data_IF_838140140166
#
_entry.id   IF_838140140166
#
_cell.length_a   1.000
_cell.length_b   1.000
_cell.length_c   1.000
_cell.angle_alpha   90.00
_cell.angle_beta   90.00
_cell.angle_gamma   90.00
#
_symmetry.space_group_name_H-M   'P 1'
#
loop_
_entity.id
_entity.type
_entity.pdbx_description
1 polymer ?
#
# COMPACT_ATOMS: atom_id res chain seq x y z
N UNK A 1 -36.03 20.76 -31.02
CA UNK A 1 -36.58 20.70 -29.48
C UNK A 1 -36.65 19.07 -28.97
N UNK A 2 -35.98 19.15 -27.61
CA UNK A 2 -35.55 17.89 -27.02
C UNK A 2 -37.24 16.87 -27.16
N UNK A 3 -36.69 15.71 -27.55
CA UNK A 3 -37.75 14.79 -27.50
C UNK A 3 -37.88 14.57 -26.18
N UNK A 4 -39.63 14.02 -26.02
CA UNK A 4 -39.91 14.11 -24.27
C UNK A 4 -38.83 13.00 -23.70
N UNK A 5 -38.63 12.27 -24.26
CA UNK A 5 -37.64 11.53 -23.68
C UNK A 5 -36.24 12.52 -22.55
N UNK A 6 -35.99 12.99 -23.51
CA UNK A 6 -34.67 13.80 -23.43
C UNK A 6 -34.80 14.67 -22.18
N UNK A 7 -36.46 15.33 -22.12
CA UNK A 7 -36.69 16.27 -20.93
C UNK A 7 -36.79 15.75 -20.02
N UNK A 8 -37.07 14.63 -19.39
CA UNK A 8 -37.30 13.70 -18.56
C UNK A 8 -35.78 12.86 -17.72
N UNK A 9 -34.80 13.06 -18.55
CA UNK A 9 -33.20 12.36 -18.94
C UNK A 9 -32.85 14.12 -17.78
N UNK A 10 -33.11 15.11 -18.46
CA UNK A 10 -32.54 15.85 -17.57
C UNK A 10 -33.03 16.61 -16.17
N UNK A 11 -34.70 16.12 -16.13
CA UNK A 11 -34.72 16.66 -14.95
C UNK A 11 -34.24 15.80 -13.73
N UNK A 12 -34.30 13.95 -14.28
CA UNK A 12 -33.85 12.91 -13.46
C UNK A 12 -32.57 13.63 -13.25
N UNK A 13 -31.39 13.79 -13.91
CA UNK A 13 -30.06 14.04 -13.83
C UNK A 13 -29.38 15.42 -12.87
N UNK A 14 -30.60 16.12 -12.99
CA UNK A 14 -30.80 17.88 -12.45
C UNK A 14 -30.81 17.38 -10.45
N UNK A 15 -31.73 15.98 -10.46
CA UNK A 15 -32.52 16.09 -9.16
C UNK A 15 -31.13 15.39 -8.48
N UNK A 16 -30.68 14.29 -9.00
CA UNK A 16 -29.21 13.44 -8.63
C UNK A 16 -28.28 13.90 -8.53
N UNK A 17 -28.25 15.30 -8.89
CA UNK A 17 -27.05 16.24 -8.45
C UNK A 17 -27.01 17.35 -7.94
N UNK A 18 -28.06 17.16 -7.25
CA UNK A 18 -28.58 18.73 -6.51
C UNK A 18 -27.93 18.04 -4.69
N UNK A 19 -27.98 17.14 -4.62
CA UNK A 19 -27.45 17.32 -3.49
C UNK A 19 -25.86 17.62 -2.63
N UNK A 20 -25.18 17.23 -3.94
CA UNK A 20 -24.17 17.65 -4.33
C UNK A 20 -23.64 19.16 -4.85
N UNK A 21 -24.59 19.78 -5.27
CA UNK A 21 -24.48 21.21 -5.61
C UNK A 21 -23.19 21.47 -7.34
N UNK A 22 -23.62 20.06 -7.73
CA UNK A 22 -22.86 20.03 -9.51
C UNK A 22 -23.43 20.20 -10.34
N UNK A 23 -22.74 20.99 -11.03
CA UNK A 23 -23.28 21.11 -12.91
C UNK A 23 -23.41 19.50 -13.67
N UNK A 24 -24.31 19.80 -14.68
CA UNK A 24 -24.33 18.60 -15.62
C UNK A 24 -23.13 19.01 -16.57
N UNK A 25 -22.94 19.45 -16.74
CA UNK A 25 -21.73 19.64 -17.35
C UNK A 25 -20.18 19.47 -16.65
N UNK A 26 -20.40 19.73 -15.26
CA UNK A 26 -18.95 19.46 -14.76
C UNK A 26 -19.16 17.97 -14.15
N UNK A 27 -20.12 17.39 -14.22
CA UNK A 27 -20.36 15.98 -13.54
C UNK A 27 -20.17 15.36 -14.62
N UNK A 28 -20.36 15.70 -15.81
CA UNK A 28 -20.31 14.16 -17.21
C UNK A 28 -18.91 14.89 -17.91
N UNK A 29 -18.27 16.20 -17.89
CA UNK A 29 -16.84 16.20 -17.74
C UNK A 29 -16.29 15.29 -17.13
N UNK A 30 -16.24 15.35 -15.65
CA UNK A 30 -15.75 14.64 -14.74
C UNK A 30 -15.70 13.09 -14.73
N UNK A 31 -16.65 12.37 -15.20
CA UNK A 31 -17.09 11.57 -15.31
C UNK A 31 -16.20 10.71 -16.48
N UNK A 32 -16.60 11.89 -18.02
CA UNK A 32 -15.04 11.33 -18.94
C UNK A 32 -13.83 11.42 -19.27
N UNK A 33 -13.55 12.14 -17.50
CA UNK A 33 -12.06 12.18 -17.13
C UNK A 33 -11.31 10.76 -16.37
N UNK A 34 -12.69 10.48 -15.60
CA UNK A 34 -12.93 9.27 -14.49
C UNK A 34 -12.64 7.99 -16.04
N UNK A 35 -13.35 7.63 -16.84
CA UNK A 35 -13.51 6.94 -17.45
C UNK A 35 -11.94 6.68 -18.53
N UNK A 36 -11.39 7.78 -18.70
CA UNK A 36 -10.07 8.26 -19.20
C UNK A 36 -9.28 7.45 -18.67
N UNK A 37 -9.48 7.97 -17.22
CA UNK A 37 -7.96 6.63 -16.06
C UNK A 37 -8.42 5.27 -16.44
N UNK A 38 -9.19 5.16 -16.30
CA UNK A 38 -9.76 3.81 -16.26
C UNK A 38 -9.01 3.08 -17.07
N UNK A 39 -9.78 3.28 -18.50
CA UNK A 39 -9.23 2.83 -19.94
C UNK A 39 -9.89 1.29 -19.92
N UNK A 40 -11.01 1.82 -19.54
CA UNK A 40 -12.12 0.23 -19.48
C UNK A 40 -11.80 -0.67 -18.60
N UNK A 41 -10.71 -0.81 -17.84
CA UNK A 41 -10.85 -1.44 -16.62
C UNK A 41 -11.28 -1.13 -15.34
N UNK A 42 -13.00 -1.82 -15.50
CA UNK A 42 -13.73 -1.53 -14.33
C UNK A 42 -14.52 -0.41 -14.59
N UNK A 43 -15.68 0.04 -13.38
CA UNK A 43 -16.68 0.60 -13.23
C UNK A 43 -16.27 1.75 -12.49
N UNK A 44 -16.36 3.00 -12.49
CA UNK A 44 -16.17 4.27 -11.74
C UNK A 44 -16.53 4.25 -10.47
N UNK A 45 -17.70 3.38 -9.91
CA UNK A 45 -18.12 2.83 -8.85
C UNK A 45 -17.20 2.03 -7.78
N UNK A 46 -17.20 1.13 -8.53
CA UNK A 46 -15.99 -0.06 -7.79
C UNK A 46 -14.59 0.49 -7.62
N UNK A 47 -13.99 1.73 -8.24
CA UNK A 47 -13.02 2.60 -8.05
C UNK A 47 -13.08 3.53 -6.75
N UNK A 48 -14.45 4.20 -7.01
CA UNK A 48 -14.74 4.72 -5.48
C UNK A 48 -14.93 3.80 -4.42
N UNK A 49 -15.24 2.72 -4.59
CA UNK A 49 -15.91 1.50 -3.73
C UNK A 49 -14.21 1.79 -2.87
N UNK A 50 -13.25 1.34 -3.96
CA UNK A 50 -11.84 0.81 -3.70
C UNK A 50 -11.10 1.50 -2.44
N UNK A 51 -11.64 3.06 -3.13
CA UNK A 51 -10.88 4.50 -2.94
C UNK A 51 -11.12 4.10 -1.53
N UNK A 52 -12.63 4.26 -1.23
CA UNK A 52 -13.18 4.72 0.36
C UNK A 52 -12.72 3.34 1.06
N UNK A 53 -12.67 2.26 0.74
CA UNK A 53 -12.38 0.96 1.46
C UNK A 53 -11.30 1.31 2.08
N UNK A 54 -9.93 1.34 1.05
CA UNK A 54 -8.71 1.77 0.87
C UNK A 54 -8.11 3.48 1.44
N UNK A 55 -9.29 4.09 1.82
CA UNK A 55 -8.74 5.36 2.00
C UNK A 55 -9.69 6.33 2.69
N UNK A 56 -10.59 5.37 3.28
CA UNK A 56 -12.04 6.51 4.31
C UNK A 56 -11.47 6.89 5.98
N UNK A 57 -10.54 5.49 6.52
CA UNK A 57 -10.00 6.30 7.88
C UNK A 57 -8.95 7.40 7.39
N UNK A 58 -9.40 8.86 7.61
CA UNK A 58 -8.61 9.46 7.82
C UNK A 58 -6.85 9.35 7.88
N UNK A 59 -6.14 9.26 6.68
CA UNK A 59 -4.81 9.21 7.22
C UNK A 59 -3.96 10.24 7.60
N UNK A 60 -3.78 10.01 9.14
CA UNK A 60 -3.55 10.63 10.24
C UNK A 60 -1.67 11.09 9.67
N UNK A 61 -1.37 12.87 8.77
CA UNK A 61 -0.08 12.46 8.49
C UNK A 61 1.15 12.39 9.58
N UNK A 62 1.76 11.07 9.63
CA UNK A 62 2.99 11.15 10.51
C UNK A 62 4.29 10.99 9.88
N UNK A 63 5.08 11.58 10.61
CA UNK A 63 6.46 12.11 9.88
C UNK A 63 7.05 9.92 9.75
N UNK A 64 7.48 10.07 9.17
CA UNK A 64 8.90 9.08 9.10
C UNK A 64 9.58 8.62 10.09
N UNK A 65 10.41 9.88 10.30
CA UNK A 65 11.53 9.91 11.77
C UNK A 65 10.44 8.94 12.66
N UNK A 66 9.59 9.75 13.60
CA UNK A 66 8.59 9.75 14.49
C UNK A 66 7.74 7.97 14.31
N UNK A 67 7.56 7.74 13.23
CA UNK A 67 7.35 5.77 13.21
C UNK A 67 8.18 4.88 13.50
N UNK A 68 9.37 5.65 12.45
CA UNK A 68 10.21 4.69 13.02
C UNK A 68 11.35 4.72 14.42
N UNK A 69 10.70 5.81 15.32
CA UNK A 69 11.46 5.91 16.77
C UNK A 69 10.02 5.08 17.30
N UNK A 70 8.84 4.95 16.77
CA UNK A 70 7.88 4.22 17.67
C UNK A 70 7.54 3.07 17.58
N UNK A 71 7.96 2.52 16.47
CA UNK A 71 8.85 1.11 16.46
C UNK A 71 9.81 0.49 16.76
N UNK A 72 10.36 1.26 16.98
CA UNK A 72 11.87 0.67 17.79
C UNK A 72 11.34 0.86 18.77
N UNK A 73 10.62 1.50 19.69
CA UNK A 73 10.67 1.64 21.26
C UNK A 73 9.68 0.61 21.50
N UNK A 74 8.37 0.38 20.58
CA UNK A 74 7.51 -0.82 21.02
C UNK A 74 8.34 -2.39 20.37
N UNK A 75 9.23 -2.46 19.98
CA UNK A 75 10.13 -3.60 19.33
C UNK A 75 11.03 -3.62 20.55
N UNK A 76 11.49 -2.90 21.44
CA UNK A 76 12.61 -2.81 22.39
C UNK A 76 11.18 -3.30 23.79
N UNK A 77 10.13 -2.92 23.82
CA UNK A 77 9.44 -3.14 24.55
C UNK A 77 8.84 -5.06 24.43
N UNK A 78 8.90 -5.62 23.23
CA UNK A 78 8.76 -6.68 22.98
C UNK A 78 9.79 -8.08 23.16
N UNK A 79 11.08 -7.66 23.66
CA UNK A 79 12.11 -8.79 24.29
C UNK A 79 12.42 -8.96 22.96
N UNK A 80 12.56 -8.21 21.84
CA UNK A 80 13.47 -8.72 20.79
C UNK A 80 15.00 -8.51 21.14
N UNK A 81 15.98 -9.31 20.68
CA UNK A 81 17.41 -9.49 20.72
C UNK A 81 17.84 -8.02 20.67
N UNK A 82 18.58 -8.15 21.36
CA UNK A 82 19.79 -6.55 21.29
C UNK A 82 20.29 -6.11 19.77
N UNK A 83 20.79 -7.42 19.20
CA UNK A 83 21.43 -7.43 18.32
C UNK A 83 20.37 -6.86 16.60
N UNK A 84 19.31 -7.84 16.94
CA UNK A 84 17.97 -7.30 16.01
C UNK A 84 17.50 -5.82 16.08
N UNK A 85 18.02 -5.43 17.42
CA UNK A 85 17.18 -4.21 17.45
C UNK A 85 18.13 -2.91 16.65
N UNK A 86 19.33 -3.36 17.07
CA UNK A 86 20.79 -2.57 16.24
C UNK A 86 20.62 -2.95 15.09
N UNK A 87 20.00 -3.79 14.35
CA UNK A 87 19.87 -4.29 13.19
C UNK A 87 18.96 -3.46 12.54
N UNK A 88 17.91 -3.34 13.13
CA UNK A 88 16.73 -2.20 12.83
C UNK A 88 16.97 -0.89 12.69
N UNK A 89 17.28 -0.69 13.68
CA UNK A 89 17.93 1.01 13.96
C UNK A 89 18.63 1.19 12.70
N UNK A 90 19.75 0.92 12.46
CA UNK A 90 20.57 0.91 11.40
C UNK A 90 19.87 0.84 9.97
N UNK A 91 19.25 0.50 9.62
CA UNK A 91 18.50 0.94 8.79
C UNK A 91 17.41 1.33 8.80
N UNK A 92 16.58 1.55 9.53
CA UNK A 92 15.19 2.35 9.09
C UNK A 92 15.62 3.84 9.51
N UNK A 93 16.97 4.18 10.40
CA UNK A 93 17.09 5.44 10.53
C UNK A 93 18.24 5.98 9.51
N UNK A 94 18.96 5.30 8.44
CA UNK A 94 18.76 5.22 6.92
C UNK A 94 18.12 5.80 5.80
N UNK A 95 16.60 5.26 6.35
CA UNK A 95 15.68 5.19 5.50
C UNK A 95 14.90 6.89 6.07
N UNK A 96 14.87 7.20 7.15
CA UNK A 96 14.05 8.21 7.44
C UNK A 96 15.47 9.29 7.51
N UNK A 97 16.35 9.41 7.23
CA UNK A 97 17.10 10.17 6.63
C UNK A 97 17.03 10.75 5.58
N UNK A 98 16.75 9.52 4.53
CA UNK A 98 16.17 9.65 2.80
C UNK A 98 14.88 10.27 2.50
N UNK A 99 13.86 10.15 3.57
CA UNK A 99 12.65 10.20 3.54
C UNK A 99 12.14 11.51 4.82
N UNK A 100 12.15 12.47 5.20
CA UNK A 100 12.09 13.51 5.81
C UNK A 100 10.52 13.69 5.35
N UNK A 101 9.59 13.38 4.76
CA UNK A 101 7.87 12.81 4.49
C UNK A 101 7.23 12.61 5.59
N UNK A 102 6.14 12.66 5.17
CA UNK A 102 4.78 12.00 5.67
C UNK A 102 4.80 10.57 5.31
N UNK A 103 4.38 9.47 6.00
CA UNK A 103 4.34 8.29 5.54
C UNK A 103 3.62 8.04 4.37
N UNK A 104 2.67 8.20 4.29
CA UNK A 104 1.28 8.33 3.26
C UNK A 104 2.16 9.14 2.07
N UNK A 105 2.90 9.75 1.98
CA UNK A 105 3.57 10.50 0.75
C UNK A 105 4.50 9.68 -0.07
N UNK A 106 5.15 8.45 0.46
CA UNK A 106 6.29 7.78 -0.08
C UNK A 106 5.44 6.72 -1.01
N UNK A 107 6.12 6.85 -2.12
CA UNK A 107 5.33 6.08 -3.43
C UNK A 107 6.31 5.19 -3.86
N UNK A 108 5.83 3.23 -4.27
CA UNK A 108 6.71 2.27 -3.43
C UNK A 108 7.79 2.86 -4.88
N UNK A 109 8.34 3.74 -6.15
CA UNK A 109 9.08 3.75 -6.87
C UNK A 109 10.07 4.65 -6.13
N UNK A 110 9.98 5.31 -5.38
CA UNK A 110 11.14 6.32 -4.77
C UNK A 110 11.88 5.50 -3.49
N UNK A 111 10.74 4.33 -2.85
CA UNK A 111 11.34 3.38 -2.10
C UNK A 111 12.61 2.33 -3.30
N UNK A 112 12.27 1.63 -4.65
CA UNK A 112 12.73 1.14 -5.72
C UNK A 112 13.96 1.98 -5.37
N UNK A 113 14.20 3.13 -6.03
CA UNK A 113 15.17 4.09 -6.16
C UNK A 113 16.57 4.24 -5.11
N UNK A 114 15.57 4.66 -3.93
CA UNK A 114 16.39 4.33 -2.50
C UNK A 114 17.46 3.36 -2.41
N UNK A 115 16.41 2.35 -2.69
CA UNK A 115 17.23 0.52 -2.11
C UNK A 115 18.29 0.70 -3.32
N UNK A 116 18.13 1.39 -4.49
CA UNK A 116 18.82 0.73 -6.17
C UNK A 116 20.65 1.91 -5.53
N UNK A 117 20.03 3.39 -5.16
CA UNK A 117 21.08 4.20 -4.80
C UNK A 117 22.18 3.56 -3.64
N UNK A 118 21.81 2.92 -2.45
CA UNK A 118 22.71 2.09 -1.53
C UNK A 118 23.47 1.06 -2.28
N UNK A 119 23.79 0.63 -3.15
CA UNK A 119 24.44 -0.06 -4.28
C UNK A 119 25.42 -1.53 -3.44
N UNK A 120 24.25 -2.05 -2.77
CA UNK A 120 24.51 -3.15 -1.65
C UNK A 120 24.13 -4.18 -2.24
N UNK A 121 24.73 -5.46 -1.76
CA UNK A 121 24.55 -6.90 -2.60
C UNK A 121 23.07 -7.42 -1.68
N UNK A 122 22.51 -8.10 -2.91
CA UNK A 122 21.19 -8.29 -3.19
C UNK A 122 20.70 -8.80 -1.64
N UNK A 123 21.70 -9.61 -0.74
CA UNK A 123 20.78 -10.02 0.52
C UNK A 123 20.80 -8.63 0.98
N UNK A 124 21.71 -8.12 1.22
CA UNK A 124 21.71 -6.67 2.01
C UNK A 124 20.18 -5.94 1.83
N UNK A 125 19.90 -5.38 0.25
CA UNK A 125 18.82 -5.08 0.12
C UNK A 125 17.91 -6.02 0.63
N UNK A 126 17.77 -7.30 0.50
CA UNK A 126 16.29 -7.75 1.13
C UNK A 126 16.44 -7.67 2.61
N UNK A 127 17.25 -7.42 3.25
CA UNK A 127 17.27 -7.11 4.94
C UNK A 127 16.99 -5.58 4.82
N UNK A 128 17.13 -5.16 4.13
CA UNK A 128 16.42 -3.55 3.80
C UNK A 128 14.71 -3.08 3.31
N UNK A 129 14.43 -3.88 2.84
CA UNK A 129 12.76 -4.34 2.22
C UNK A 129 12.44 -4.90 3.64
N UNK A 130 13.00 -6.19 3.70
CA UNK A 130 12.40 -6.57 5.62
C UNK A 130 11.93 -5.55 6.47
N UNK A 131 13.43 -4.90 6.85
CA UNK A 131 13.00 -3.89 7.64
C UNK A 131 12.24 -2.64 7.36
N UNK A 132 11.88 -2.43 6.49
CA UNK A 132 10.97 -1.37 5.60
C UNK A 132 9.43 -1.66 5.66
N UNK A 133 8.99 -3.20 5.16
CA UNK A 133 7.87 -3.54 5.46
C UNK A 133 7.63 -3.90 6.94
N UNK A 134 8.43 -4.24 7.62
CA UNK A 134 8.42 -4.28 9.37
C UNK A 134 7.39 -3.28 10.02
N UNK A 135 7.99 -1.67 9.37
CA UNK A 135 8.14 -0.51 9.81
C UNK A 135 6.26 -0.12 9.22
N UNK A 136 6.29 -0.45 7.67
CA UNK A 136 4.82 -0.25 6.85
C UNK A 136 3.99 -1.19 7.39
N UNK A 137 4.03 -1.97 7.51
CA UNK A 137 2.87 -3.17 8.09
C UNK A 137 2.09 -3.29 9.60
N UNK A 138 2.37 -1.77 10.44
CA UNK A 138 2.39 -2.09 12.14
C UNK A 138 1.38 -1.58 12.61
N UNK A 139 1.17 -0.07 12.37
CA UNK A 139 0.15 0.50 13.23
C UNK A 139 -0.41 1.85 11.99
N UNK A 140 -0.93 1.65 11.11
CA UNK A 140 -1.73 2.94 10.89
C UNK A 140 -2.87 2.26 10.47
N UNK A 141 -3.93 1.93 10.50
CA UNK A 141 -5.45 1.03 10.05
C UNK A 141 -5.71 0.94 8.05
N UNK A 142 -5.17 -0.43 8.00
CA UNK A 142 -5.70 -1.23 6.65
C UNK A 142 -5.94 -0.50 5.44
N UNK A 143 -4.93 1.22 5.36
CA UNK A 143 -5.99 1.62 4.08
C UNK A 143 -5.04 2.27 2.88
N UNK A 144 -3.97 1.63 2.94
CA UNK A 144 -3.33 1.78 1.64
C UNK A 144 -2.16 0.98 0.88
N UNK A 145 -2.50 -0.60 1.54
CA UNK A 145 -1.13 -1.13 1.03
C UNK A 145 -1.78 -2.32 0.43
N UNK A 146 -3.58 -2.68 0.80
CA UNK A 146 -4.43 -3.46 0.57
C UNK A 146 -4.12 -3.26 -1.71
N UNK A 147 -3.77 -4.63 -2.13
CA UNK A 147 -4.00 -4.57 -3.91
C UNK A 147 -2.95 -3.68 -4.21
N UNK A 148 -1.60 -3.92 -4.41
CA UNK A 148 -0.77 -3.65 -4.95
C UNK A 148 0.52 -4.28 -5.43
N UNK A 149 0.23 -5.78 -5.34
CA UNK A 149 0.74 -6.48 -5.95
C UNK A 149 2.28 -7.13 -5.79
N UNK A 150 2.62 -6.53 -4.44
CA UNK A 150 3.31 -7.19 -3.66
C UNK A 150 3.47 -8.36 -2.69
N UNK A 151 3.76 -9.51 -3.57
CA UNK A 151 4.19 -10.99 -3.31
C UNK A 151 5.27 -10.60 -2.68
N UNK A 152 6.03 -9.77 -1.72
CA UNK A 152 7.23 -10.20 -1.50
C UNK A 152 7.38 -10.76 -0.42
N UNK A 153 7.78 -12.14 -0.26
CA UNK A 153 7.39 -13.24 0.32
C UNK A 153 7.86 -12.90 2.11
N UNK A 154 6.38 -13.45 3.05
CA UNK A 154 6.59 -14.64 4.33
C UNK A 154 5.39 -15.08 3.97
N UNK A 155 4.95 -16.26 3.90
CA UNK A 155 3.99 -17.16 3.82
C UNK A 155 3.38 -16.58 4.55
N UNK A 156 2.02 -15.74 4.01
CA UNK A 156 0.53 -15.68 4.59
C UNK A 156 -0.08 -16.97 4.65
N UNK A 157 -0.10 -17.44 5.47
CA UNK A 157 -1.61 -18.74 5.90
C UNK A 157 -2.61 -18.62 5.50
N UNK A 158 -3.06 -18.26 4.20
CA UNK A 158 -4.65 -18.60 3.59
C UNK A 158 -3.72 -19.89 2.49
N UNK A 159 -4.68 -20.81 2.59
CA UNK A 159 -4.13 -22.05 1.55
C UNK A 159 -4.27 -21.64 0.35
N UNK A 160 -3.75 -21.72 -0.60
CA UNK A 160 -2.98 -21.92 -1.54
C UNK A 160 -1.75 -21.73 -2.71
N UNK A 161 -1.32 -22.89 -2.64
CA UNK A 161 -0.03 -23.25 -3.47
C UNK A 161 -0.43 -24.57 -3.71
N UNK A 162 -0.57 -25.38 -5.34
CA UNK A 162 -0.98 -26.64 -5.97
C UNK A 162 0.58 -27.06 -5.83
N UNK A 163 0.11 -28.54 -5.33
CA UNK A 163 1.12 -29.26 -5.11
C UNK A 163 2.38 -29.96 -5.51
N UNK A 164 3.61 -29.08 -6.33
CA UNK A 164 4.82 -29.25 -6.66
C UNK A 164 6.01 -28.42 -5.81
N UNK A 165 7.05 -29.33 -5.33
CA UNK A 165 8.07 -29.25 -4.90
C UNK A 165 8.27 -29.65 -3.37
N UNK A 166 7.81 -31.14 -2.77
CA UNK A 166 8.55 -31.77 -2.03
C UNK A 166 9.90 -31.61 -2.25
N UNK A 167 10.90 -31.17 -1.14
CA UNK A 167 12.12 -31.13 -1.20
C UNK A 167 12.07 -32.21 0.57
N UNK A 168 11.90 -33.51 0.32
CA UNK A 168 12.55 -34.27 1.20
C UNK A 168 13.62 -34.27 1.16
N UNK A 169 14.65 -33.45 2.07
CA UNK A 169 15.81 -33.65 2.70
C UNK A 169 16.43 -35.29 3.24
N UNK A 170 16.73 -36.02 2.70
CA UNK A 170 17.06 -37.21 3.47
C UNK A 170 17.79 -36.55 4.66
N UNK A 171 17.74 -36.85 5.90
CA UNK A 171 18.33 -36.85 7.07
C UNK A 171 19.26 -38.42 7.37
N UNK A 172 20.34 -38.34 6.57
CA UNK A 172 21.25 -39.20 7.13
C UNK A 172 21.71 -39.03 8.08
N UNK A 173 22.17 -40.36 9.57
CA UNK A 173 22.69 -40.14 10.66
C UNK A 173 23.98 -40.45 10.07
N UNK A 174 25.06 -39.51 10.50
CA UNK A 174 26.23 -40.06 10.87
C UNK A 174 26.60 -40.98 11.87
N UNK A 175 26.58 -41.98 12.07
CA UNK A 175 27.75 -43.15 12.70
C UNK A 175 27.36 -43.30 14.23
N UNK A 176 27.40 -44.60 14.79
CA UNK A 176 28.46 -45.70 15.32
C UNK A 176 28.51 -47.00 14.70
#
# INVERSE_FOLDING_TARGET
>A
MLKDTGRMEYVRAKECLCPFNLSLDSAASEFAQALSILKGNGSVLEAVRYYASTHAADILPIRTQTLVEDLLKTRAASHVSARHLCDLRARLRRFAKAFQCDVHTIRPAQVQDFLLSLKLSPRSINNFRGAISNLLTRPWERIQFASGQFALGLGVRVGVYPRRYSTARATTPQGK
#
